data_IF_878223567553
#
_entry.id   IF_878223567553
#
_cell.length_a   1.000
_cell.length_b   1.000
_cell.length_c   1.000
_cell.angle_alpha   90.00
_cell.angle_beta   90.00
_cell.angle_gamma   90.00
#
_symmetry.space_group_name_H-M   'P 1'
#
loop_
_entity.id
_entity.type
_entity.pdbx_description
1 polymer ?
#
# COMPACT_ATOMS: atom_id res chain seq x y z
N UNK A 1 32.20 17.13 18.68
CA UNK A 1 30.74 16.88 17.67
C UNK A 1 30.41 15.84 16.80
N UNK A 2 30.44 14.72 17.29
CA UNK A 2 29.83 13.18 16.36
C UNK A 2 29.05 12.44 17.07
N UNK A 3 28.35 12.69 17.45
CA UNK A 3 26.95 12.19 17.95
C UNK A 3 25.91 12.26 17.10
N UNK A 4 25.30 12.93 16.51
CA UNK A 4 24.39 13.26 15.84
C UNK A 4 24.53 12.07 14.59
N UNK A 5 25.39 12.49 13.77
CA UNK A 5 25.65 11.47 12.53
C UNK A 5 25.55 10.17 12.76
N UNK A 6 25.78 9.52 13.81
CA UNK A 6 25.64 8.27 14.43
C UNK A 6 24.45 7.82 14.39
N UNK A 7 23.77 8.83 14.96
CA UNK A 7 22.22 8.45 15.43
C UNK A 7 20.83 8.95 13.96
N UNK A 8 21.68 9.90 13.13
CA UNK A 8 20.77 10.06 11.78
C UNK A 8 20.99 8.54 10.93
N UNK A 9 22.38 8.10 10.89
CA UNK A 9 22.38 7.04 10.24
C UNK A 9 21.87 6.16 10.55
N UNK A 10 21.73 5.52 11.71
CA UNK A 10 20.83 4.43 12.63
C UNK A 10 19.28 4.33 12.16
N UNK A 11 18.79 5.67 12.54
CA UNK A 11 17.55 6.38 12.12
C UNK A 11 17.35 5.71 10.53
N UNK A 12 17.97 6.40 9.96
CA UNK A 12 18.31 6.03 7.91
C UNK A 12 17.68 4.17 7.39
N UNK A 13 18.85 3.11 8.84
CA UNK A 13 19.12 2.28 8.54
C UNK A 13 17.72 1.45 8.82
N UNK A 14 17.20 2.27 10.00
CA UNK A 14 15.98 1.84 10.75
C UNK A 14 14.81 1.87 9.82
N UNK A 15 14.89 2.97 9.39
CA UNK A 15 13.92 3.10 8.44
C UNK A 15 14.04 2.17 7.20
N UNK A 16 14.84 1.84 6.45
CA UNK A 16 15.23 0.91 5.51
C UNK A 16 15.17 -0.51 6.00
N UNK A 17 15.28 -0.67 7.10
CA UNK A 17 15.50 -1.88 7.47
C UNK A 17 13.50 -1.90 7.82
N UNK A 18 12.48 -1.68 8.12
CA UNK A 18 11.51 -1.03 8.10
C UNK A 18 10.67 -1.45 7.04
N UNK A 19 11.17 -0.68 6.10
CA UNK A 19 10.48 -0.42 4.38
C UNK A 19 11.17 -1.98 3.74
N UNK A 20 11.81 -2.79 4.22
CA UNK A 20 12.47 -4.38 3.31
C UNK A 20 11.62 -5.10 4.55
N UNK A 21 10.94 -4.90 5.50
CA UNK A 21 10.31 -5.55 5.86
C UNK A 21 9.15 -5.84 5.70
N UNK A 22 8.40 -4.77 5.28
CA UNK A 22 7.01 -3.96 4.89
C UNK A 22 6.91 -4.66 3.63
N UNK A 23 8.05 -4.59 2.47
CA UNK A 23 8.19 -5.42 1.07
C UNK A 23 8.18 -6.70 1.09
N UNK A 24 9.04 -7.77 1.94
CA UNK A 24 9.17 -8.90 2.30
C UNK A 24 7.43 -9.32 2.73
N UNK A 25 6.93 -8.68 4.00
CA UNK A 25 5.86 -8.97 4.39
C UNK A 25 4.49 -8.65 3.00
N UNK A 26 4.35 -7.97 2.43
CA UNK A 26 3.22 -7.84 1.30
C UNK A 26 3.15 -8.94 0.26
N UNK A 27 4.67 -9.06 -0.19
CA UNK A 27 4.91 -9.93 -0.83
C UNK A 27 4.47 -11.35 -0.83
N UNK A 28 4.75 -12.16 0.67
CA UNK A 28 4.37 -13.03 1.22
C UNK A 28 2.65 -13.06 1.12
N UNK A 29 2.19 -12.03 1.28
CA UNK A 29 0.50 -11.55 1.24
C UNK A 29 0.50 -11.94 -0.04
N UNK A 30 0.81 -11.39 -0.96
CA UNK A 30 0.59 -12.04 -2.70
C UNK A 30 0.32 -12.98 -2.98
N UNK A 31 1.02 -14.00 -2.34
CA UNK A 31 1.52 -15.20 -1.99
C UNK A 31 0.50 -16.19 -1.23
N UNK A 32 -0.21 -15.59 -0.74
CA UNK A 32 -1.24 -15.94 0.65
C UNK A 32 -0.59 -16.27 1.83
N UNK A 33 0.31 -16.33 1.98
CA UNK A 33 1.17 -16.59 3.46
C UNK A 33 1.31 -16.24 4.14
N UNK A 34 0.35 -15.98 5.13
CA UNK A 34 0.18 -15.28 6.33
C UNK A 34 1.32 -15.41 7.26
N UNK A 35 1.75 -16.14 7.63
CA UNK A 35 2.70 -16.86 8.56
C UNK A 35 3.93 -16.09 8.30
N UNK A 36 4.47 -16.40 6.92
CA UNK A 36 5.86 -15.67 6.28
C UNK A 36 5.72 -14.06 6.40
N UNK A 37 4.65 -13.71 6.00
CA UNK A 37 4.37 -12.15 6.36
C UNK A 37 4.45 -11.47 7.50
N UNK A 38 4.00 -12.45 8.71
CA UNK A 38 4.21 -11.88 10.17
C UNK A 38 5.49 -11.85 10.60
N UNK A 39 6.29 -13.46 9.74
CA UNK A 39 7.87 -13.49 10.67
C UNK A 39 8.37 -12.13 9.83
N UNK A 40 8.33 -11.69 9.17
CA UNK A 40 9.10 -10.47 7.58
C UNK A 40 8.64 -9.56 8.39
N UNK A 41 7.61 -9.10 9.32
CA UNK A 41 7.20 -7.94 9.95
C UNK A 41 7.68 -7.88 11.39
N UNK A 42 7.28 -8.74 12.00
CA UNK A 42 8.09 -8.49 13.32
C UNK A 42 9.94 -8.55 13.20
N UNK A 43 10.60 -8.48 12.16
CA UNK A 43 12.26 -8.31 12.24
C UNK A 43 12.19 -6.63 12.11
N UNK A 44 10.47 -5.85 11.66
CA UNK A 44 10.45 -4.32 11.29
C UNK A 44 11.04 -3.52 12.75
N UNK A 45 12.41 -2.53 12.79
CA UNK A 45 12.40 -2.05 13.94
C UNK A 45 11.36 -1.45 14.33
N UNK A 46 11.21 -0.40 15.55
CA UNK A 46 10.36 0.63 15.80
C UNK A 46 10.64 2.00 15.67
N UNK A 47 10.09 2.89 14.10
CA UNK A 47 10.08 3.25 13.76
C UNK A 47 9.08 4.62 14.23
N UNK A 48 9.10 5.72 13.82
CA UNK A 48 8.51 6.72 14.41
C UNK A 48 7.16 6.46 13.46
N UNK A 49 5.88 7.34 13.36
CA UNK A 49 5.03 7.06 12.91
C UNK A 49 4.99 8.00 11.72
N UNK A 50 5.65 8.97 11.77
CA UNK A 50 6.16 9.68 10.33
C UNK A 50 6.76 9.12 9.72
N UNK A 51 7.91 8.55 9.93
CA UNK A 51 8.90 8.22 8.99
C UNK A 51 8.99 6.49 8.29
N UNK A 52 8.22 5.66 9.34
CA UNK A 52 7.60 4.37 8.55
C UNK A 52 6.85 3.86 9.24
N UNK A 53 6.46 3.98 10.40
CA UNK A 53 5.37 3.21 11.44
C UNK A 53 4.05 3.11 10.78
N UNK A 54 3.69 4.52 9.97
CA UNK A 54 2.44 4.36 9.04
C UNK A 54 2.34 3.29 8.54
N UNK A 55 3.41 3.34 7.39
CA UNK A 55 3.84 1.98 6.40
C UNK A 55 3.82 0.55 7.04
N UNK A 56 4.24 0.06 8.35
CA UNK A 56 4.27 -0.95 8.99
C UNK A 56 2.91 -1.17 9.37
N UNK A 57 2.54 -0.09 10.18
CA UNK A 57 0.91 -0.27 10.28
C UNK A 57 -0.27 -0.78 8.98
N UNK A 58 0.40 -0.29 8.16
CA UNK A 58 -0.44 -0.63 6.94
C UNK A 58 -0.41 -1.79 6.57
N UNK A 59 0.66 -2.85 6.53
CA UNK A 59 0.97 -3.69 6.17
C UNK A 59 0.65 -4.68 7.48
N UNK A 60 0.59 -4.58 8.79
CA UNK A 60 -0.21 -5.25 9.46
C UNK A 60 -1.76 -5.04 9.10
N UNK A 61 -1.92 -4.32 9.08
CA UNK A 61 -3.83 -3.98 8.58
C UNK A 61 -3.95 -5.21 7.66
N UNK A 62 -3.07 -5.36 6.70
CA UNK A 62 -3.15 -6.32 5.65
C UNK A 62 -3.09 -7.99 6.20
N UNK A 63 -1.91 -8.26 6.92
CA UNK A 63 -1.93 -9.36 7.39
C UNK A 63 -3.29 -9.34 8.08
N UNK A 64 -3.82 -8.91 9.12
CA UNK A 64 -5.16 -8.86 9.97
C UNK A 64 -6.18 -9.31 8.77
N UNK A 65 -6.52 -8.61 7.81
CA UNK A 65 -7.39 -9.08 6.86
C UNK A 65 -7.41 -10.27 6.35
N UNK A 66 -6.06 -10.96 6.10
CA UNK A 66 -5.72 -11.85 5.14
C UNK A 66 -6.37 -12.68 5.97
N UNK A 67 -6.07 -12.70 7.55
CA UNK A 67 -5.89 -13.67 8.60
C UNK A 67 -7.70 -13.97 9.13
N UNK A 68 -8.31 -13.06 8.26
CA UNK A 68 -9.75 -13.23 8.83
C UNK A 68 -10.17 -12.26 9.93
N UNK A 69 -9.25 -11.68 10.57
CA UNK A 69 -9.49 -10.16 11.32
C UNK A 69 -10.13 -9.32 11.03
N UNK A 70 -10.89 -9.11 10.11
CA UNK A 70 -11.65 -8.04 9.69
C UNK A 70 -11.74 -6.82 10.68
N UNK A 71 -12.19 -6.88 12.00
CA UNK A 71 -12.67 -6.03 12.60
C UNK A 71 -11.25 -5.54 13.04
N UNK A 72 -10.65 -5.88 13.21
CA UNK A 72 -9.03 -5.48 13.93
C UNK A 72 -8.63 -4.70 12.55
N UNK A 73 -8.26 -5.13 11.54
CA UNK A 73 -7.30 -4.65 10.04
C UNK A 73 -8.47 -3.49 10.10
N UNK A 74 -9.58 -3.50 9.32
CA UNK A 74 -10.47 -2.35 9.35
C UNK A 74 -10.49 -0.94 10.07
N UNK A 75 -11.03 -1.23 11.30
CA UNK A 75 -10.10 -0.56 12.27
C UNK A 75 -8.39 -0.22 12.46
N UNK A 76 -7.78 -0.89 12.07
CA UNK A 76 -6.62 0.34 11.59
C UNK A 76 -6.11 0.55 10.23
N UNK A 77 -6.96 0.07 8.97
CA UNK A 77 -6.70 1.18 7.95
C UNK A 77 -7.53 2.50 7.89
N UNK A 78 -8.37 2.49 8.74
CA UNK A 78 -9.05 3.71 9.29
C UNK A 78 -8.50 4.83 10.33
N UNK A 79 -7.57 4.39 11.23
CA UNK A 79 -6.57 4.91 12.23
C UNK A 79 -5.68 5.29 10.86
N UNK A 80 -4.84 4.79 10.30
CA UNK A 80 -3.73 5.03 9.49
C UNK A 80 -4.38 6.03 8.34
N UNK A 81 -5.39 5.72 7.63
CA UNK A 81 -5.82 6.47 6.90
C UNK A 81 -5.97 8.41 7.57
N UNK A 82 -6.19 8.28 8.61
CA UNK A 82 -7.02 9.46 9.33
C UNK A 82 -5.92 9.66 9.88
N UNK A 83 -4.16 9.49 9.98
CA UNK A 83 -3.50 10.61 10.35
C UNK A 83 -2.36 10.03 9.42
N UNK A 84 -2.64 9.64 7.87
CA UNK A 84 -1.42 10.32 6.83
C UNK A 84 -1.04 11.62 6.89
N UNK A 85 -1.68 12.71 7.49
CA UNK A 85 -1.55 13.97 7.42
C UNK A 85 -0.30 14.42 8.25
N UNK A 86 -0.15 13.68 9.40
CA UNK A 86 1.14 13.47 9.79
C UNK A 86 2.47 13.34 9.55
N UNK A 87 2.35 12.45 8.15
CA UNK A 87 3.38 11.99 7.48
C UNK A 87 4.07 13.13 6.38
N UNK A 88 5.51 12.66 6.01
CA UNK A 88 5.77 13.95 4.98
C UNK A 88 5.27 13.56 3.32
N UNK A 89 4.60 12.24 3.36
CA UNK A 89 4.03 12.31 1.82
C UNK A 89 3.81 13.46 1.33
N UNK A 90 3.56 12.74 -0.24
CA UNK A 90 2.78 13.87 -1.00
C UNK A 90 0.93 13.73 -0.74
N UNK A 91 0.57 15.40 -1.40
CA UNK A 91 -0.68 14.54 -1.14
C UNK A 91 -1.19 13.35 -2.35
N UNK A 92 -0.93 13.24 -3.08
CA UNK A 92 -1.16 11.99 -4.66
C UNK A 92 -0.96 10.57 -3.53
N UNK A 93 0.44 10.50 -2.96
CA UNK A 93 0.59 9.39 -2.19
C UNK A 93 -0.17 9.03 -1.10
N UNK A 94 -0.75 10.29 -0.80
CA UNK A 94 -1.19 10.07 0.56
C UNK A 94 -3.44 9.81 0.26
N UNK A 95 -3.26 10.19 -0.72
CA UNK A 95 -4.85 9.74 -1.62
C UNK A 95 -4.98 8.51 -1.99
N UNK A 96 -3.51 8.45 -2.95
CA UNK A 96 -3.03 6.69 -3.33
C UNK A 96 -3.67 5.58 -2.29
N UNK A 97 -3.25 6.19 -1.25
CA UNK A 97 -3.33 5.02 0.37
C UNK A 97 -4.29 4.84 0.91
N UNK A 98 -5.23 6.09 0.53
CA UNK A 98 -6.55 6.32 1.15
C UNK A 98 -7.52 5.31 0.26
N UNK A 99 -7.32 5.39 -1.06
CA UNK A 99 -8.19 4.30 -2.37
C UNK A 99 -7.62 3.06 -2.44
N UNK A 100 -6.29 3.03 -1.78
CA UNK A 100 -6.09 1.35 -1.69
C UNK A 100 -6.83 0.60 -0.54
N UNK A 101 -6.93 1.47 0.89
CA UNK A 101 -7.28 1.17 1.97
C UNK A 101 -9.08 1.60 1.47
N UNK A 102 -10.05 1.90 1.11
CA UNK A 102 -11.18 2.06 0.54
C UNK A 102 -11.12 0.53 -0.14
N UNK A 103 -10.58 -0.07 -0.90
CA UNK A 103 -10.32 -1.51 -1.82
C UNK A 103 -10.52 -2.49 -1.25
N UNK A 104 -9.45 -2.25 -0.17
CA UNK A 104 -9.55 -3.68 0.90
C UNK A 104 -10.20 -3.30 1.72
N UNK A 105 -10.93 -2.25 2.53
CA UNK A 105 -12.06 -2.46 3.28
C UNK A 105 -13.16 -2.84 2.43
N UNK A 106 -13.73 -2.46 1.27
CA UNK A 106 -14.72 -3.19 0.67
C UNK A 106 -14.89 -4.75 0.52
N UNK A 107 -13.25 -5.37 -0.05
CA UNK A 107 -13.27 -6.22 -0.34
C UNK A 107 -12.97 -7.43 1.08
N UNK A 108 -12.82 -6.93 2.23
CA UNK A 108 -12.89 -7.73 3.52
C UNK A 108 -14.10 -7.31 4.00
N UNK A 109 -15.39 -6.63 3.85
CA UNK A 109 -16.41 -6.39 3.91
C UNK A 109 -17.57 -7.09 3.61
N UNK A 110 -18.24 -7.62 4.81
CA UNK A 110 -19.52 -8.37 4.72
C UNK A 110 -20.82 -8.09 3.99
N UNK A 111 -20.92 -7.06 3.69
CA UNK A 111 -22.01 -6.19 3.01
C UNK A 111 -20.91 -5.71 1.44
N UNK A 112 -20.00 -5.98 1.27
CA UNK A 112 -19.44 -5.69 0.05
C UNK A 112 -19.45 -3.85 -0.16
N UNK A 113 -19.21 -3.22 1.28
CA UNK A 113 -19.26 -1.84 1.66
C UNK A 113 -18.35 -1.65 2.51
N UNK A 114 -17.59 -0.58 2.05
CA UNK A 114 -16.22 -0.07 3.17
C UNK A 114 -16.67 0.29 4.24
N UNK A 115 -16.18 0.61 5.78
CA UNK A 115 -16.63 1.43 7.05
C UNK A 115 -16.48 3.66 6.03
N UNK A 116 -17.59 3.66 6.67
CA UNK A 116 -18.05 4.55 6.53
C UNK A 116 -16.43 6.08 6.61
N UNK A 117 -16.01 5.85 7.48
CA UNK A 117 -14.67 6.76 7.59
C UNK A 117 -14.06 6.71 6.51
N UNK A 118 -14.02 5.03 5.83
CA UNK A 118 -13.04 4.93 5.00
C UNK A 118 -13.33 5.94 3.55
N UNK A 119 -15.00 5.78 3.53
CA UNK A 119 -15.51 6.09 2.33
C UNK A 119 -15.78 8.01 2.16
N UNK A 120 -16.10 8.24 3.47
CA UNK A 120 -15.68 10.30 3.52
C UNK A 120 -14.25 10.66 3.57
N UNK A 121 -12.94 9.77 3.67
CA UNK A 121 -12.17 9.99 3.40
C UNK A 121 -12.06 9.65 1.62
N UNK A 122 -12.48 9.20 1.03
CA UNK A 122 -12.84 9.09 -0.75
C UNK A 122 -13.76 9.73 -1.36
N UNK A 123 -14.82 10.21 -0.72
CA UNK A 123 -15.81 11.49 -1.14
C UNK A 123 -15.05 12.15 -2.40
N UNK A 124 -14.15 13.32 -2.25
CA UNK A 124 -14.18 14.30 -3.00
C UNK A 124 -12.24 14.14 -3.88
N UNK A 125 -12.24 12.81 -4.06
CA UNK A 125 -10.54 12.70 -3.95
C UNK A 125 -9.83 12.90 -5.82
N UNK A 126 -9.19 13.68 -5.89
CA UNK A 126 -8.01 13.74 -7.17
C UNK A 126 -6.39 13.77 -6.50
N UNK A 127 -5.87 13.01 -7.70
CA UNK A 127 -4.64 12.89 -7.52
C UNK A 127 -3.91 12.40 -8.51
N UNK A 128 -3.09 12.59 -8.90
CA UNK A 128 -2.62 12.10 -10.12
C UNK A 128 -1.70 10.97 -10.15
N UNK A 129 -1.99 10.08 -10.90
CA UNK A 129 -1.26 8.47 -10.67
C UNK A 129 0.58 8.55 -10.98
N UNK A 130 0.63 9.54 -11.98
CA UNK A 130 1.71 9.53 -12.24
C UNK A 130 2.69 10.15 -11.38
N UNK A 131 2.11 10.87 -10.24
CA UNK A 131 2.89 11.63 -9.39
C UNK A 131 3.21 10.48 -8.22
N UNK A 132 2.43 9.50 -7.94
CA UNK A 132 2.48 8.62 -6.66
C UNK A 132 3.90 7.53 -7.40
N UNK A 133 4.58 7.68 -5.69
CA UNK A 133 5.56 7.21 -5.68
C UNK A 133 5.46 5.60 -5.76
N UNK A 134 6.44 5.16 -7.10
CA UNK A 134 6.69 3.92 -7.71
C UNK A 134 6.40 2.58 -6.57
N UNK A 135 7.14 2.97 -5.33
CA UNK A 135 7.36 1.76 -4.53
C UNK A 135 6.15 1.78 -3.55
N UNK A 136 5.50 3.04 -3.30
CA UNK A 136 4.07 2.53 -2.74
C UNK A 136 2.95 1.86 -3.60
N UNK A 137 3.23 2.08 -4.93
CA UNK A 137 2.53 1.08 -5.94
C UNK A 137 3.09 -0.21 -5.71
N UNK A 138 4.05 -0.44 -5.69
CA UNK A 138 4.87 -1.69 -5.72
C UNK A 138 4.07 -2.72 -4.22
N UNK A 139 4.13 -2.14 -3.19
CA UNK A 139 4.03 -2.68 -2.26
C UNK A 139 2.41 -2.48 -1.87
N UNK A 140 1.59 -1.91 -2.23
CA UNK A 140 0.34 -1.63 -1.97
C UNK A 140 -0.74 -1.38 -3.08
N UNK A 141 -0.21 -2.19 -4.37
CA UNK A 141 -1.50 -1.79 -5.16
C UNK A 141 -2.87 -2.09 -5.15
N UNK A 142 -2.92 -1.22 -5.90
CA UNK A 142 -4.91 -1.18 -6.25
C UNK A 142 -5.70 -2.09 -6.44
N UNK A 143 -4.89 -2.66 -7.60
CA UNK A 143 -5.48 -3.63 -8.36
C UNK A 143 -4.89 -5.07 -7.76
N UNK A 144 -5.12 -6.28 -7.47
CA UNK A 144 -4.31 -7.43 -7.51
C UNK A 144 -4.00 -7.67 -8.96
N UNK A 145 -2.16 -7.54 -8.94
CA UNK A 145 -1.55 -8.23 -9.55
C UNK A 145 -1.79 -9.64 -10.40
N UNK A 146 -3.34 -9.35 -10.70
CA UNK A 146 -3.13 -10.59 -12.27
C UNK A 146 -2.15 -10.03 -13.03
N UNK A 147 -1.25 -10.98 -12.95
CA UNK A 147 -0.45 -11.10 -14.36
C UNK A 147 -0.86 -10.06 -15.39
N UNK A 148 -0.43 -8.85 -15.49
CA UNK A 148 -1.17 -8.66 -17.03
C UNK A 148 -0.33 -9.41 -17.64
N UNK A 149 -0.36 -10.15 -18.50
CA UNK A 149 0.33 -10.70 -19.80
C UNK A 149 -0.20 -9.42 -20.51
N UNK A 150 0.60 -8.99 -20.94
CA UNK A 150 0.75 -7.90 -21.91
C UNK A 150 0.06 -9.08 -22.96
N UNK A 151 -1.04 -8.69 -23.15
CA UNK A 151 -1.76 -9.29 -24.40
C UNK A 151 -1.34 -8.84 -26.02
N UNK A 152 -0.72 -9.68 -26.63
CA UNK A 152 -0.59 -9.32 -28.14
C UNK A 152 -0.83 -7.90 -28.45
N UNK A 153 0.06 -7.09 -28.79
CA UNK A 153 -0.42 -5.82 -29.50
C UNK A 153 -1.10 -6.02 -30.76
N UNK A 154 -2.20 -4.87 -30.49
CA UNK A 154 -3.20 -4.92 -31.32
C UNK A 154 -3.27 -5.29 -33.14
N UNK A 155 -3.51 -5.89 -33.79
CA UNK A 155 -3.02 -6.39 -35.04
C UNK A 155 -3.38 -4.89 -36.12
N UNK A 156 -2.51 -5.18 -36.72
CA UNK A 156 -1.95 -3.74 -37.78
C UNK A 156 -3.27 -3.57 -38.42
N UNK A 157 -3.86 -2.24 -38.94
CA UNK A 157 -5.09 -2.10 -39.44
C UNK A 157 -4.68 -2.54 -40.93
N UNK A 158 -6.38 -3.10 -41.49
CA UNK A 158 -5.92 -3.91 -43.00
C UNK A 158 -5.90 -3.05 -43.71
N UNK A 159 -4.72 -3.51 -45.07
CA UNK A 159 -4.52 -2.47 -46.07
C UNK A 159 -5.69 -1.81 -46.72
N UNK A 160 -5.93 -0.37 -47.17
CA UNK A 160 -6.84 0.56 -47.93
C UNK A 160 -7.04 -0.56 -48.92
N UNK A 161 -8.85 -1.24 -49.33
CA UNK A 161 -8.71 -1.69 -50.39
C UNK A 161 -8.90 -1.01 -51.94
N UNK A 162 -8.09 -1.44 -52.63
CA UNK A 162 -7.85 -0.64 -53.64
C UNK A 162 -8.86 -0.87 -54.51
N UNK A 163 -9.84 0.22 -54.60
CA UNK A 163 -11.24 0.18 -55.46
C UNK A 163 -10.21 0.57 -56.74
N UNK A 164 -10.70 -0.66 -57.89
CA UNK A 164 -10.40 -0.61 -59.32
C UNK A 164 -11.19 -1.43 -59.62
#
# INVERSE_FOLDING_TARGET
MFSGRKTEEAIREDIRAADRAVGEAMQALSADDVQSARKALSAAPKTHYADMGWKVGLATAMIELKAGKRRAGLQRLVTICGRLDDTSLSRDDKNYLKLFALYRGTEASKTGRAPTELRDMVEDFRFDHTLVSPILRKDFPLKHVEDNEDGPPPPPPPPPLSVG
#
